data_IF_635928803902
#
_entry.id   IF_635928803902
#
_cell.length_a   1.000
_cell.length_b   1.000
_cell.length_c   1.000
_cell.angle_alpha   90.00
_cell.angle_beta   90.00
_cell.angle_gamma   90.00
#
_symmetry.space_group_name_H-M   'P 1'
#
loop_
_entity.id
_entity.type
_entity.pdbx_description
1 polymer ?
#
# COMPACT_ATOMS: atom_id res chain seq x y z
N UNK A 1 -27.25 -21.68 -30.38
CA UNK A 1 -26.98 -21.04 -31.63
C UNK A 1 -25.70 -20.15 -31.09
N UNK A 2 -24.73 -20.09 -32.14
CA UNK A 2 -23.57 -19.10 -32.44
C UNK A 2 -22.90 -19.19 -33.14
N UNK A 3 -21.91 -18.64 -34.10
CA UNK A 3 -21.89 -19.08 -35.34
C UNK A 3 -19.87 -19.45 -35.28
N UNK A 4 -19.57 -20.17 -36.31
CA UNK A 4 -17.96 -20.02 -36.71
C UNK A 4 -17.79 -19.08 -37.38
N UNK A 5 -16.25 -18.07 -37.74
CA UNK A 5 -15.84 -17.61 -38.25
C UNK A 5 -15.06 -18.49 -39.46
N UNK A 6 -14.98 -18.18 -40.93
CA UNK A 6 -13.49 -18.08 -41.41
C UNK A 6 -13.56 -17.60 -43.01
N UNK A 7 -12.99 -17.50 -43.79
CA UNK A 7 -12.96 -16.87 -45.22
C UNK A 7 -12.21 -14.92 -44.85
N UNK A 8 -10.92 -15.23 -45.33
CA UNK A 8 -9.76 -15.20 -46.23
C UNK A 8 -9.92 -14.69 -47.46
N UNK A 9 -9.14 -14.24 -48.32
CA UNK A 9 -8.74 -13.92 -49.71
C UNK A 9 -9.47 -12.43 -50.30
N UNK A 10 -8.70 -11.97 -50.95
CA UNK A 10 -7.41 -11.56 -51.16
C UNK A 10 -7.02 -10.42 -52.34
N UNK A 11 -5.65 -9.87 -52.97
CA UNK A 11 -4.98 -8.88 -53.54
C UNK A 11 -6.24 -7.32 -53.82
N UNK A 12 -5.21 -6.37 -54.16
CA UNK A 12 -4.76 -6.13 -55.30
C UNK A 12 -4.40 -4.79 -55.83
N UNK A 13 -3.26 -4.57 -55.24
CA UNK A 13 -2.01 -4.31 -56.50
C UNK A 13 -2.32 -2.88 -57.36
N UNK A 14 -0.87 -2.76 -57.82
CA UNK A 14 -0.29 -1.44 -58.50
C UNK A 14 -0.27 -0.22 -58.24
N UNK A 15 1.64 0.28 -58.14
CA UNK A 15 2.35 0.39 -59.34
C UNK A 15 2.22 1.88 -59.45
N UNK A 16 2.70 2.86 -59.69
CA UNK A 16 4.33 3.34 -60.10
C UNK A 16 4.86 4.02 -59.31
N UNK A 17 6.84 4.55 -59.13
CA UNK A 17 7.72 3.89 -60.04
C UNK A 17 9.40 4.39 -60.07
N UNK A 18 9.80 3.65 -60.69
CA UNK A 18 11.53 3.97 -59.89
C UNK A 18 12.38 5.36 -60.43
N UNK A 19 13.21 5.81 -60.92
CA UNK A 19 14.60 5.20 -60.80
C UNK A 19 15.61 6.27 -61.15
N UNK A 20 16.95 6.27 -60.86
CA UNK A 20 18.35 5.22 -60.83
C UNK A 20 19.92 6.18 -60.07
N UNK A 21 20.43 5.40 -59.19
CA UNK A 21 21.89 5.40 -59.08
C UNK A 21 22.84 6.97 -59.38
N UNK A 22 24.31 6.88 -59.02
CA UNK A 22 25.41 6.32 -58.71
C UNK A 22 26.07 7.05 -58.30
N UNK A 23 27.20 6.83 -57.82
CA UNK A 23 28.11 7.32 -56.92
C UNK A 23 30.15 6.59 -57.14
N UNK A 24 30.93 7.64 -56.64
CA UNK A 24 32.31 6.90 -56.75
C UNK A 24 33.52 8.41 -57.08
N UNK A 25 34.35 8.93 -56.56
CA UNK A 25 35.51 8.77 -56.13
C UNK A 25 36.74 10.22 -56.90
N UNK A 26 37.11 10.59 -56.17
CA UNK A 26 38.69 10.86 -56.44
C UNK A 26 39.60 11.57 -57.52
N UNK A 27 40.15 12.32 -57.46
CA UNK A 27 41.67 12.70 -57.80
C UNK A 27 42.21 14.22 -57.66
N UNK A 28 43.38 14.00 -57.49
CA UNK A 28 44.75 14.91 -56.96
C UNK A 28 44.98 16.44 -57.76
N UNK A 29 44.87 17.94 -57.10
CA UNK A 29 46.34 18.94 -57.45
C UNK A 29 46.21 19.36 -58.24
N UNK A 30 47.15 20.74 -58.77
CA UNK A 30 48.19 20.93 -57.45
C UNK A 30 47.64 22.93 -56.81
N UNK A 31 48.55 23.16 -55.93
CA UNK A 31 48.71 24.05 -55.28
C UNK A 31 49.04 25.62 -56.53
N UNK A 32 48.12 26.71 -55.75
CA UNK A 32 48.13 27.81 -55.66
C UNK A 32 48.63 28.64 -54.00
N UNK A 33 49.08 29.70 -53.76
CA UNK A 33 49.03 30.14 -52.41
C UNK A 33 49.09 31.91 -52.37
N UNK A 34 47.77 32.24 -51.42
CA UNK A 34 48.45 33.62 -50.70
C UNK A 34 47.49 33.66 -49.52
N UNK A 35 48.35 34.30 -48.22
CA UNK A 35 47.95 34.04 -47.36
C UNK A 35 46.76 34.30 -46.50
N UNK A 36 46.36 34.13 -45.13
CA UNK A 36 45.22 34.06 -43.98
C UNK A 36 45.29 35.36 -43.61
N UNK A 37 43.79 35.09 -43.26
CA UNK A 37 43.20 36.22 -41.85
C UNK A 37 42.55 35.25 -41.22
N UNK A 38 42.74 35.18 -40.04
CA UNK A 38 41.65 34.66 -38.66
C UNK A 38 40.78 35.04 -38.50
N UNK A 39 39.38 34.60 -38.65
CA UNK A 39 37.99 34.69 -38.14
C UNK A 39 37.96 33.57 -36.78
N UNK A 40 37.66 33.72 -35.82
CA UNK A 40 37.10 32.72 -34.57
C UNK A 40 35.61 32.76 -34.73
N UNK A 41 35.36 31.54 -34.72
CA UNK A 41 33.73 31.23 -34.47
C UNK A 41 33.08 31.39 -33.45
N UNK A 42 32.11 32.12 -33.38
CA UNK A 42 31.02 32.88 -32.62
C UNK A 42 30.18 32.07 -32.51
N UNK A 43 30.03 30.66 -31.73
CA UNK A 43 29.40 29.83 -31.40
C UNK A 43 29.02 29.82 -29.54
N UNK A 44 28.50 30.96 -29.29
CA UNK A 44 28.73 31.63 -27.67
C UNK A 44 26.98 32.58 -27.35
N UNK A 45 26.58 32.20 -28.10
CA UNK A 45 25.04 33.37 -27.78
C UNK A 45 23.92 32.56 -26.36
N UNK A 46 23.39 31.41 -27.09
CA UNK A 46 22.23 30.82 -26.69
C UNK A 46 22.51 30.12 -25.06
N UNK A 47 23.67 30.04 -24.16
CA UNK A 47 23.70 29.50 -23.08
C UNK A 47 24.65 30.91 -21.56
N UNK A 48 25.20 31.72 -22.18
CA UNK A 48 25.32 33.09 -21.91
C UNK A 48 24.64 34.18 -21.07
N UNK A 49 24.59 34.01 -19.85
CA UNK A 49 24.15 35.67 -19.45
C UNK A 49 25.03 36.75 -18.60
N UNK A 50 25.13 37.61 -19.49
CA UNK A 50 25.77 38.95 -18.84
C UNK A 50 24.94 39.31 -17.72
N UNK A 51 25.51 40.20 -16.45
CA UNK A 51 24.38 41.33 -15.92
C UNK A 51 25.37 42.24 -15.77
N UNK A 52 25.09 43.62 -15.68
CA UNK A 52 25.49 44.52 -14.72
C UNK A 52 25.29 44.71 -13.68
N UNK A 53 26.17 45.29 -12.42
CA UNK A 53 25.88 45.85 -11.05
C UNK A 53 24.54 45.58 -10.53
N UNK A 54 23.72 46.33 -11.19
CA UNK A 54 23.02 47.03 -11.02
C UNK A 54 21.38 45.73 -10.80
N UNK A 55 21.59 45.38 -12.56
CA UNK A 55 20.96 43.78 -12.21
C UNK A 55 21.28 42.74 -11.56
N UNK A 56 22.24 42.55 -10.92
CA UNK A 56 22.67 41.81 -9.99
C UNK A 56 22.42 41.48 -8.92
N UNK A 57 22.36 42.85 -8.29
CA UNK A 57 21.78 43.22 -6.83
C UNK A 57 20.27 43.34 -6.91
N UNK A 58 19.17 43.53 -8.00
CA UNK A 58 18.10 43.69 -8.14
C UNK A 58 17.96 42.11 -8.52
N UNK A 59 18.47 41.13 -9.10
CA UNK A 59 18.05 39.97 -9.16
C UNK A 59 18.35 38.70 -7.88
N UNK A 60 18.64 39.73 -6.97
CA UNK A 60 19.36 39.38 -5.62
C UNK A 60 20.70 37.83 -5.59
N UNK A 61 21.21 37.73 -6.79
CA UNK A 61 22.25 37.34 -7.26
C UNK A 61 23.06 36.55 -5.69
N UNK A 62 23.17 35.81 -5.38
CA UNK A 62 24.53 35.16 -4.21
C UNK A 62 25.15 34.06 -5.16
N UNK A 63 26.49 34.26 -5.10
CA UNK A 63 27.55 33.05 -5.34
C UNK A 63 28.10 32.65 -4.16
N UNK A 64 28.10 31.02 -4.39
CA UNK A 64 28.20 29.84 -3.76
C UNK A 64 28.97 28.87 -4.31
N UNK A 65 29.23 27.51 -3.52
CA UNK A 65 29.85 26.37 -4.38
C UNK A 65 29.06 25.32 -3.81
N UNK A 66 28.85 23.90 -4.56
CA UNK A 66 28.29 22.99 -4.28
C UNK A 66 29.14 22.45 -2.77
N UNK A 67 28.14 22.05 -1.91
CA UNK A 67 28.94 21.91 -0.38
C UNK A 67 28.56 20.47 -0.07
N UNK A 68 29.38 19.70 0.58
CA UNK A 68 28.69 18.31 0.75
C UNK A 68 27.63 18.87 2.04
N UNK A 69 26.58 18.00 1.34
CA UNK A 69 25.22 18.09 2.72
C UNK A 69 24.98 16.59 2.95
N UNK A 70 24.72 16.50 4.05
CA UNK A 70 24.03 15.25 4.63
C UNK A 70 22.49 15.45 4.27
N UNK A 71 22.07 14.54 3.00
CA UNK A 71 20.46 14.58 2.87
C UNK A 71 20.50 12.83 2.78
N UNK A 72 19.02 12.83 3.23
CA UNK A 72 18.15 11.16 3.42
C UNK A 72 18.03 11.22 2.46
N UNK A 73 18.59 9.83 1.51
CA UNK A 73 18.28 9.59 0.48
C UNK A 73 16.40 8.72 0.81
N UNK A 74 15.53 9.24 0.27
CA UNK A 74 14.29 8.84 0.30
C UNK A 74 13.63 8.08 -0.66
N UNK A 75 12.52 6.75 -0.73
CA UNK A 75 11.79 6.28 -1.57
C UNK A 75 10.65 6.91 -1.25
N UNK A 76 10.20 7.70 -1.93
CA UNK A 76 9.00 8.16 -2.15
C UNK A 76 7.67 7.03 -3.00
N UNK A 77 6.97 6.56 -1.98
CA UNK A 77 5.99 5.54 -1.73
C UNK A 77 4.81 5.71 -1.55
N UNK A 78 3.46 4.70 -2.11
CA UNK A 78 2.55 5.32 -2.09
C UNK A 78 1.74 3.66 -1.03
N UNK A 79 0.72 3.36 -0.56
CA UNK A 79 0.04 2.47 0.06
C UNK A 79 -1.17 2.73 1.02
N UNK A 80 -1.83 1.89 1.69
CA UNK A 80 -2.68 2.02 2.78
C UNK A 80 -2.72 1.81 4.15
N UNK A 81 -2.89 1.62 4.87
CA UNK A 81 -3.51 1.16 6.04
C UNK A 81 -4.30 -0.24 6.50
N UNK A 82 -3.77 -0.76 7.01
CA UNK A 82 -4.32 -2.14 6.62
C UNK A 82 -4.23 -3.11 8.17
N UNK A 83 -5.06 -4.18 8.40
CA UNK A 83 -5.14 -4.81 9.35
C UNK A 83 -4.54 -6.22 9.26
N UNK A 84 -3.36 -7.16 9.92
CA UNK A 84 -3.35 -8.40 9.81
C UNK A 84 -4.67 -9.11 9.77
N UNK A 85 -4.47 -10.23 8.98
CA UNK A 85 -5.65 -11.04 9.38
C UNK A 85 -6.38 -11.67 10.53
N UNK A 86 -5.33 -12.01 11.05
CA UNK A 86 -5.69 -12.59 12.79
C UNK A 86 -6.37 -11.40 13.40
N UNK A 87 -6.74 -10.39 12.64
CA UNK A 87 -7.49 -8.89 13.77
C UNK A 87 -8.72 -8.93 13.43
N UNK A 88 -8.80 -9.47 11.88
CA UNK A 88 -10.02 -9.73 11.23
C UNK A 88 -11.10 -10.77 11.21
N UNK A 89 -12.61 -10.53 11.96
CA UNK A 89 -13.00 -11.60 11.86
C UNK A 89 -14.35 -11.48 11.74
N UNK A 90 -14.51 -12.46 10.84
CA UNK A 90 -15.75 -12.82 9.82
C UNK A 90 -16.93 -13.67 10.81
N UNK A 91 -17.79 -13.11 11.64
CA UNK A 91 -18.67 -13.75 12.23
C UNK A 91 -19.23 -14.31 11.45
N UNK A 92 -19.75 -15.58 11.12
CA UNK A 92 -21.41 -16.51 10.91
C UNK A 92 -21.66 -17.24 11.78
N UNK A 93 -22.62 -18.19 11.04
CA UNK A 93 -23.46 -19.09 12.58
C UNK A 93 -23.35 -20.37 12.46
N UNK A 94 -23.15 -21.51 13.54
CA UNK A 94 -22.94 -22.84 13.57
C UNK A 94 -24.03 -23.48 13.11
N UNK A 95 -25.31 -22.92 12.69
CA UNK A 95 -26.69 -23.53 12.46
C UNK A 95 -27.36 -22.17 11.57
N UNK A 96 -27.69 -22.36 10.35
CA UNK A 96 -28.53 -21.69 9.78
C UNK A 96 -30.17 -21.33 10.48
N UNK A 97 -30.63 -20.43 10.08
CA UNK A 97 -31.88 -19.93 10.54
C UNK A 97 -32.19 -18.59 10.36
N UNK A 98 -33.39 -17.56 10.61
CA UNK A 98 -33.85 -16.77 10.51
C UNK A 98 -32.93 -15.40 11.61
N UNK A 99 -32.97 -14.51 10.89
CA UNK A 99 -32.20 -13.37 12.08
C UNK A 99 -33.48 -12.64 12.43
N UNK A 100 -33.92 -12.94 13.92
CA UNK A 100 -34.62 -12.36 14.82
C UNK A 100 -34.17 -11.01 15.18
N UNK A 101 -33.12 -10.46 15.45
CA UNK A 101 -32.55 -9.01 15.43
C UNK A 101 -31.28 -9.23 15.11
N UNK A 102 -30.81 -7.92 14.92
CA UNK A 102 -29.65 -7.27 14.36
C UNK A 102 -29.75 -5.66 14.96
N UNK A 103 -29.05 -5.52 16.07
CA UNK A 103 -28.81 -3.51 16.36
C UNK A 103 -27.33 -3.09 15.30
N UNK A 104 -26.92 -4.12 14.92
CA UNK A 104 -25.52 -3.96 14.11
C UNK A 104 -25.48 -2.52 12.85
N UNK A 105 -24.67 -1.32 13.12
CA UNK A 105 -24.35 -0.75 11.88
C UNK A 105 -22.79 -0.83 11.63
N UNK A 106 -22.36 -0.55 10.23
CA UNK A 106 -21.24 -0.29 10.11
C UNK A 106 -20.53 0.95 10.37
N UNK A 107 -18.97 0.45 11.17
CA UNK A 107 -18.97 2.24 11.95
C UNK A 107 -18.79 2.08 13.24
N UNK A 108 -19.80 1.01 13.87
CA UNK A 108 -20.13 0.58 15.33
C UNK A 108 -18.74 -0.04 15.78
N UNK A 109 -18.49 0.86 17.20
CA UNK A 109 -17.58 -0.01 17.86
C UNK A 109 -18.16 -1.08 18.90
N UNK A 110 -17.81 -2.09 19.14
CA UNK A 110 -17.74 -3.45 19.79
C UNK A 110 -17.13 -4.37 20.62
N UNK A 111 -17.55 -4.80 21.63
CA UNK A 111 -16.63 -5.46 22.70
C UNK A 111 -16.93 -6.80 22.33
N UNK A 112 -15.40 -7.51 22.94
CA UNK A 112 -15.83 -8.92 23.40
C UNK A 112 -16.98 -9.05 24.02
N UNK A 113 -17.74 -10.11 23.56
CA UNK A 113 -19.35 -10.36 24.08
C UNK A 113 -19.88 -9.85 24.34
N UNK A 114 -19.45 -8.49 23.47
CA UNK A 114 -21.51 -8.24 23.30
C UNK A 114 -22.15 -8.51 22.00
N UNK A 115 -23.29 -8.82 22.29
CA UNK A 115 -24.79 -9.18 21.63
C UNK A 115 -24.57 -8.41 20.13
N UNK A 116 -24.29 -9.22 19.35
CA UNK A 116 -24.33 -8.93 17.79
C UNK A 116 -25.45 -8.92 17.10
N UNK A 117 -25.63 -10.16 17.13
CA UNK A 117 -27.50 -11.13 16.46
C UNK A 117 -28.05 -11.62 17.41
N UNK A 118 -29.54 -12.09 16.82
CA UNK A 118 -30.15 -13.21 17.42
C UNK A 118 -30.87 -13.98 16.33
N UNK A 119 -30.47 -15.30 16.77
CA UNK A 119 -30.88 -16.59 14.97
C UNK A 119 -31.77 -17.20 16.08
N UNK A 120 -33.28 -17.27 15.18
CA UNK A 120 -34.03 -18.00 15.20
C UNK A 120 -33.97 -19.08 14.52
N UNK A 121 -34.43 -20.21 15.08
CA UNK A 121 -34.08 -21.72 14.19
C UNK A 121 -35.12 -22.77 15.59
N UNK A 122 -36.23 -23.50 14.67
CA UNK A 122 -36.96 -24.56 15.67
C UNK A 122 -35.63 -25.45 16.17
N UNK A 123 -34.78 -26.14 15.00
CA UNK A 123 -33.62 -27.02 15.14
C UNK A 123 -33.24 -27.15 16.51
N UNK A 124 -32.94 -26.05 17.00
CA UNK A 124 -32.18 -25.55 18.60
C UNK A 124 -33.18 -26.15 19.35
N UNK A 125 -34.83 -26.02 19.32
CA UNK A 125 -35.64 -26.84 20.20
C UNK A 125 -35.30 -28.37 20.18
N UNK A 126 -35.33 -28.83 19.18
CA UNK A 126 -35.31 -30.35 18.84
C UNK A 126 -33.56 -30.81 19.55
N UNK A 127 -32.73 -30.05 19.47
CA UNK A 127 -31.02 -30.41 19.88
C UNK A 127 -31.42 -30.95 21.62
N UNK A 128 -32.40 -29.41 22.30
CA UNK A 128 -32.25 -29.45 23.59
C UNK A 128 -33.32 -30.26 23.92
N UNK A 129 -34.02 -30.82 23.37
CA UNK A 129 -35.39 -31.75 23.89
C UNK A 129 -34.72 -33.43 23.84
N UNK A 130 -34.08 -33.37 22.74
CA UNK A 130 -33.29 -34.61 22.53
C UNK A 130 -32.22 -35.06 23.56
N UNK A 131 -31.88 -33.94 23.83
CA UNK A 131 -30.54 -33.82 25.17
C UNK A 131 -31.19 -34.41 26.50
N UNK A 132 -32.61 -33.74 27.04
CA UNK A 132 -32.83 -33.87 28.23
C UNK A 132 -34.07 -35.51 28.09
N UNK A 133 -34.61 -35.75 26.93
CA UNK A 133 -35.02 -37.05 26.93
C UNK A 133 -33.72 -37.99 27.22
N UNK A 134 -32.83 -37.93 26.15
CA UNK A 134 -31.41 -38.79 26.57
C UNK A 134 -30.74 -39.29 27.46
N UNK A 135 -31.21 -38.01 28.51
CA UNK A 135 -30.57 -37.65 29.61
C UNK A 135 -31.40 -38.69 30.81
N UNK A 136 -33.00 -38.13 30.40
CA UNK A 136 -34.08 -38.83 31.67
C UNK A 136 -33.67 -40.47 31.63
N UNK A 137 -33.67 -40.82 30.04
CA UNK A 137 -33.09 -42.31 29.45
C UNK A 137 -31.95 -42.91 29.98
N UNK A 138 -30.80 -41.79 30.16
CA UNK A 138 -29.74 -42.28 30.90
C UNK A 138 -29.66 -42.69 32.30
N UNK A 139 -30.30 -42.13 32.90
CA UNK A 139 -30.43 -41.80 34.52
C UNK A 139 -31.25 -43.11 34.83
N UNK A 140 -32.41 -43.60 33.99
CA UNK A 140 -32.62 -44.52 34.01
C UNK A 140 -32.28 -46.26 34.07
N UNK A 141 -31.43 -46.16 32.81
CA UNK A 141 -30.20 -46.99 32.25
C UNK A 141 -29.44 -47.07 33.24
N UNK A 142 -29.07 -46.42 34.07
CA UNK A 142 -27.67 -46.06 35.23
C UNK A 142 -28.34 -46.84 36.44
N UNK A 143 -29.52 -46.81 36.73
CA UNK A 143 -30.09 -47.47 37.86
C UNK A 143 -30.43 -48.50 37.67
N UNK A 144 -30.83 -49.23 36.13
CA UNK A 144 -30.79 -50.82 35.54
C UNK A 144 -29.63 -51.38 35.28
N UNK A 145 -28.45 -50.51 35.22
CA UNK A 145 -27.11 -51.12 35.04
C UNK A 145 -26.66 -51.42 36.31
N UNK A 146 -26.47 -50.64 37.35
CA UNK A 146 -26.07 -51.32 38.61
C UNK A 146 -26.55 -52.07 38.94
N UNK A 147 -28.13 -51.73 39.01
CA UNK A 147 -28.57 -53.33 39.51
C UNK A 147 -28.58 -55.04 38.94
N UNK A 148 -28.37 -54.59 37.54
CA UNK A 148 -28.00 -55.87 36.94
C UNK A 148 -26.25 -56.12 37.12
N UNK A 149 -25.76 -55.12 37.53
CA UNK A 149 -24.16 -55.18 37.88
C UNK A 149 -24.13 -56.14 39.43
N UNK A 150 -24.93 -55.61 40.13
CA UNK A 150 -24.54 -56.17 41.66
C UNK A 150 -25.54 -57.97 41.84
N UNK A 151 -26.35 -57.85 40.84
CA UNK A 151 -27.68 -59.57 40.49
C UNK A 151 -26.13 -60.41 40.06
N UNK A 152 -25.41 -59.55 38.96
CA UNK A 152 -24.43 -60.52 38.21
C UNK A 152 -23.04 -60.57 38.80
N UNK A 153 -22.64 -59.83 40.02
CA UNK A 153 -21.91 -60.38 40.96
C UNK A 153 -22.07 -61.07 42.05
N UNK A 154 -22.94 -60.99 42.31
CA UNK A 154 -24.30 -62.56 43.19
C UNK A 154 -24.02 -63.76 42.50
N UNK A 155 -24.11 -63.99 41.01
CA UNK A 155 -24.40 -64.89 40.29
C UNK A 155 -25.90 -65.06 40.03
N UNK A 156 -26.50 -64.16 40.36
CA UNK A 156 -28.10 -63.92 40.00
C UNK A 156 -28.33 -63.64 38.40
N UNK A 157 -29.22 -64.43 38.29
CA UNK A 157 -29.60 -64.69 36.62
C UNK A 157 -29.06 -64.62 35.23
N UNK A 158 -29.60 -64.21 34.29
CA UNK A 158 -28.85 -64.69 32.99
C UNK A 158 -27.87 -63.27 32.82
N UNK A 159 -26.11 -63.91 32.76
CA UNK A 159 -25.47 -62.66 32.25
C UNK A 159 -25.64 -61.98 30.90
N UNK A 160 -26.53 -62.59 29.90
CA UNK A 160 -27.02 -62.09 28.75
C UNK A 160 -27.87 -60.58 28.97
N UNK A 161 -28.93 -60.55 30.69
CA UNK A 161 -29.58 -59.40 31.16
C UNK A 161 -28.49 -58.32 30.55
N UNK A 162 -27.32 -58.86 31.93
CA UNK A 162 -26.43 -57.85 32.51
C UNK A 162 -25.55 -57.27 31.28
N UNK A 163 -25.33 -57.88 29.99
CA UNK A 163 -24.32 -57.50 28.97
C UNK A 163 -25.57 -56.65 28.10
N UNK A 164 -26.70 -57.16 28.08
CA UNK A 164 -27.48 -55.74 27.05
C UNK A 164 -28.22 -54.66 27.82
N UNK A 165 -27.67 -54.79 29.46
CA UNK A 165 -27.83 -53.30 29.84
C UNK A 165 -27.13 -52.75 29.97
N UNK A 166 -25.73 -53.53 29.45
CA UNK A 166 -24.32 -52.58 29.77
C UNK A 166 -24.11 -52.40 28.30
N UNK A 167 -24.60 -52.99 26.88
CA UNK A 167 -24.63 -52.25 26.01
C UNK A 167 -25.50 -51.05 25.57
N UNK A 168 -27.17 -51.32 26.50
CA UNK A 168 -28.08 -49.62 26.26
C UNK A 168 -27.35 -48.77 26.94
N UNK A 169 -27.06 -48.62 28.37
CA UNK A 169 -26.31 -48.04 29.23
C UNK A 169 -25.36 -47.16 28.37
N UNK A 170 -24.34 -47.80 27.64
CA UNK A 170 -23.10 -47.53 26.97
C UNK A 170 -23.29 -46.53 25.62
N UNK A 171 -24.49 -47.16 25.25
CA UNK A 171 -24.64 -46.72 23.85
C UNK A 171 -25.77 -44.97 24.05
N UNK A 172 -26.57 -45.34 25.31
CA UNK A 172 -27.28 -43.78 25.59
C UNK A 172 -26.01 -42.37 26.45
N UNK A 173 -25.10 -43.38 27.33
CA UNK A 173 -23.95 -42.70 27.86
C UNK A 173 -23.61 -41.65 26.30
N UNK A 174 -23.21 -42.60 25.24
CA UNK A 174 -22.34 -42.21 24.20
C UNK A 174 -23.54 -40.47 22.81
N UNK A 175 -24.64 -41.44 23.44
CA UNK A 175 -25.59 -40.60 22.48
C UNK A 175 -25.93 -38.93 23.25
N UNK A 176 -25.90 -38.85 24.50
CA UNK A 176 -26.06 -37.85 25.75
C UNK A 176 -24.51 -36.96 25.43
N UNK A 177 -23.44 -37.92 25.41
CA UNK A 177 -22.06 -37.23 25.23
C UNK A 177 -22.03 -36.23 24.09
N UNK A 178 -22.50 -37.25 22.82
CA UNK A 178 -22.58 -36.38 21.21
C UNK A 178 -23.81 -34.88 21.38
N UNK A 179 -24.85 -35.40 22.28
CA UNK A 179 -25.17 -34.33 21.97
C UNK A 179 -25.24 -32.87 22.86
N UNK A 180 -24.41 -33.28 23.92
CA UNK A 180 -23.66 -32.26 25.02
C UNK A 180 -22.70 -31.42 24.39
N UNK A 181 -21.97 -32.09 23.23
CA UNK A 181 -20.94 -31.73 22.42
C UNK A 181 -21.59 -30.72 21.25
N UNK A 182 -23.21 -30.68 20.71
CA UNK A 182 -23.67 -29.97 19.72
C UNK A 182 -24.32 -28.81 20.31
N UNK A 183 -24.70 -29.42 21.70
CA UNK A 183 -25.40 -27.98 22.85
C UNK A 183 -24.03 -27.03 22.32
N UNK A 184 -22.73 -27.58 23.04
CA UNK A 184 -21.81 -26.64 23.45
C UNK A 184 -21.36 -25.92 22.19
N UNK A 185 -21.10 -26.52 20.89
CA UNK A 185 -21.08 -25.86 19.57
C UNK A 185 -21.55 -24.92 19.04
N UNK A 186 -22.96 -24.66 19.70
CA UNK A 186 -24.49 -23.89 19.58
C UNK A 186 -24.24 -22.71 21.12
N UNK A 187 -22.72 -23.09 21.79
CA UNK A 187 -22.79 -22.09 23.06
C UNK A 187 -23.94 -22.41 24.24
N UNK A 188 -24.66 -23.26 23.89
CA UNK A 188 -25.85 -23.37 24.55
C UNK A 188 -25.57 -24.76 26.22
N UNK A 189 -25.59 -24.00 27.72
CA UNK A 189 -25.12 -24.38 28.61
C UNK A 189 -25.81 -25.47 29.04
N UNK A 190 -25.47 -26.80 28.37
CA UNK A 190 -26.70 -28.73 28.43
C UNK A 190 -26.31 -28.50 30.35
N UNK A 191 -25.70 -27.78 31.04
CA UNK A 191 -25.65 -27.96 32.58
C UNK A 191 -26.37 -26.68 33.08
N UNK A 192 -27.46 -26.29 32.07
CA UNK A 192 -28.48 -25.13 32.59
C UNK A 192 -29.92 -25.35 32.50
N UNK A 193 -29.45 -26.01 31.18
CA UNK A 193 -30.68 -26.97 30.44
C UNK A 193 -31.73 -27.57 31.64
N UNK A 194 -33.16 -27.27 31.21
CA UNK A 194 -34.30 -28.20 32.34
C UNK A 194 -35.45 -28.07 31.17
N UNK A 195 -36.53 -28.81 31.12
CA UNK A 195 -37.59 -29.26 30.32
C UNK A 195 -38.78 -27.58 30.20
N UNK A 196 -38.49 -26.70 31.14
CA UNK A 196 -38.84 -25.43 31.28
C UNK A 196 -38.30 -23.92 30.80
N UNK A 197 -37.08 -24.15 30.31
CA UNK A 197 -35.93 -22.95 29.74
C UNK A 197 -35.09 -23.77 28.38
N UNK A 198 -36.17 -24.11 27.73
CA UNK A 198 -35.76 -24.47 26.64
C UNK A 198 -36.06 -23.52 25.44
N UNK A 199 -34.93 -23.16 24.04
CA UNK A 199 -34.84 -21.48 23.72
C UNK A 199 -34.88 -22.25 21.79
N UNK A 200 -35.63 -21.72 21.16
CA UNK A 200 -35.97 -21.37 20.20
C UNK A 200 -34.90 -20.31 19.11
N UNK A 201 -33.87 -19.69 20.26
CA UNK A 201 -33.36 -18.31 19.85
C UNK A 201 -32.18 -18.59 20.05
N UNK A 202 -30.50 -18.01 19.55
CA UNK A 202 -29.45 -18.39 19.51
C UNK A 202 -28.84 -16.49 19.81
N UNK A 203 -28.49 -16.13 20.59
CA UNK A 203 -27.50 -15.27 20.88
C UNK A 203 -25.90 -14.99 20.11
N UNK A 204 -25.66 -14.50 19.10
CA UNK A 204 -24.42 -14.64 18.36
C UNK A 204 -23.56 -13.37 19.28
N UNK A 205 -22.65 -13.41 19.62
CA UNK A 205 -21.60 -12.53 20.31
C UNK A 205 -20.28 -12.35 19.58
N UNK A 206 -20.07 -11.18 20.11
CA UNK A 206 -18.65 -10.56 19.02
C UNK A 206 -17.38 -11.47 19.86
N UNK A 207 -16.53 -12.08 18.99
CA UNK A 207 -15.40 -12.72 19.88
C UNK A 207 -14.14 -12.01 20.26
N UNK A 208 -14.43 -10.40 19.61
CA UNK A 208 -12.83 -10.11 19.77
C UNK A 208 -13.62 -8.25 19.93
N UNK A 209 -12.97 -7.29 20.94
CA UNK A 209 -13.09 -6.03 20.63
C UNK A 209 -12.92 -5.39 19.18
N UNK A 210 -13.19 -4.24 18.84
CA UNK A 210 -13.20 -3.55 17.49
C UNK A 210 -14.20 -2.64 16.52
N UNK A 211 -14.32 -2.51 15.65
CA UNK A 211 -15.15 -1.77 14.79
C UNK A 211 -15.74 -2.50 13.87
N UNK A 212 -17.29 -2.54 13.58
CA UNK A 212 -18.03 -3.24 12.56
C UNK A 212 -18.03 -2.67 10.96
N UNK A 213 -17.35 -3.64 10.46
CA UNK A 213 -17.05 -3.46 8.80
C UNK A 213 -17.97 -3.90 8.17
N UNK A 214 -18.39 -4.43 7.92
CA UNK A 214 -19.10 -5.41 7.16
C UNK A 214 -20.22 -5.75 7.66
N UNK A 215 -21.95 -5.05 7.21
CA UNK A 215 -23.11 -6.04 7.70
C UNK A 215 -24.19 -6.27 6.90
N UNK A 216 -23.68 -7.51 6.68
CA UNK A 216 -24.11 -8.48 5.43
C UNK A 216 -26.07 -9.19 5.67
N UNK A 217 -26.39 -8.63 6.73
CA UNK A 217 -27.68 -9.58 7.11
C UNK A 217 -28.59 -8.17 7.19
N UNK A 218 -29.71 -8.31 7.96
CA UNK A 218 -30.95 -7.89 8.43
C UNK A 218 -32.22 -8.63 8.87
N UNK A 219 -32.78 -7.82 9.89
CA UNK A 219 -33.96 -9.04 10.53
C UNK A 219 -34.95 -9.08 9.57
N UNK A 220 -35.24 -10.46 9.76
CA UNK A 220 -35.98 -11.30 8.49
C UNK A 220 -35.45 -12.33 7.24
N UNK A 221 -33.55 -11.64 7.27
CA UNK A 221 -32.79 -12.36 6.40
C UNK A 221 -33.05 -14.19 7.18
N UNK A 222 -32.79 -15.02 6.07
CA UNK A 222 -32.64 -16.48 6.58
C UNK A 222 -30.98 -16.50 6.13
N UNK A 223 -30.27 -16.98 7.54
CA UNK A 223 -29.23 -17.69 6.78
C UNK A 223 -28.40 -18.75 7.06
N UNK A 224 -26.93 -18.72 6.53
CA UNK A 224 -26.80 -20.43 6.61
C UNK A 224 -25.27 -20.43 7.35
N UNK A 225 -24.56 -21.55 7.59
CA UNK A 225 -23.03 -21.65 8.28
C UNK A 225 -22.07 -20.79 7.42
N UNK A 226 -22.45 -21.38 6.32
CA UNK A 226 -21.47 -20.68 5.11
C UNK A 226 -21.30 -18.59 5.03
N UNK A 227 -22.81 -18.57 5.49
CA UNK A 227 -22.64 -16.75 5.36
C UNK A 227 -22.28 -16.20 6.29
N UNK A 228 -21.43 -15.07 5.82
CA UNK A 228 -20.58 -14.21 6.97
C UNK A 228 -21.78 -12.92 6.80
N UNK A 229 -22.16 -13.02 8.32
CA UNK A 229 -22.99 -12.08 9.06
C UNK A 229 -22.98 -10.67 9.06
N UNK A 230 -21.38 -10.68 10.09
CA UNK A 230 -20.90 -9.27 9.89
C UNK A 230 -19.11 -9.60 9.88
N UNK A 231 -18.32 -8.40 9.39
CA UNK A 231 -16.95 -8.56 9.64
C UNK A 231 -16.90 -7.21 11.06
N UNK A 232 -15.41 -7.94 11.73
CA UNK A 232 -15.15 -6.88 12.94
C UNK A 232 -13.57 -7.35 12.48
N UNK A 233 -12.97 -6.13 12.69
CA UNK A 233 -11.97 -5.67 12.87
C UNK A 233 -11.57 -5.35 13.73
N UNK A 234 -9.97 -5.40 14.79
CA UNK A 234 -9.21 -4.98 15.85
C UNK A 234 -8.58 -3.93 15.21
N UNK A 235 -8.94 -2.45 15.33
CA UNK A 235 -7.67 -1.71 14.83
C UNK A 235 -6.38 -1.51 15.76
N UNK A 236 -6.81 -1.86 17.03
CA UNK A 236 -5.86 -1.84 18.33
C UNK A 236 -3.75 -2.09 17.44
N UNK A 237 -3.97 -3.11 16.52
CA UNK A 237 -2.65 -3.48 15.46
C UNK A 237 -2.63 -3.25 14.01
N UNK A 238 -3.11 -1.47 13.47
CA UNK A 238 -2.77 -1.52 12.55
C UNK A 238 -1.23 -1.17 12.00
N UNK A 239 -1.27 -1.77 10.35
CA UNK A 239 -0.15 -1.43 10.07
C UNK A 239 0.23 -0.85 8.56
N UNK A 240 0.85 -0.49 7.70
CA UNK A 240 1.68 0.38 6.77
C UNK A 240 1.18 -0.65 5.91
N UNK A 241 0.95 -1.35 4.76
CA UNK A 241 1.08 -1.61 3.62
C UNK A 241 1.53 -0.81 2.23
N UNK A 242 2.72 -1.12 1.86
CA UNK A 242 3.15 0.02 1.31
C UNK A 242 3.72 -0.56 -0.31
N UNK A 243 3.54 -0.06 -1.23
CA UNK A 243 3.68 -0.79 -2.33
C UNK A 243 4.87 -0.14 -3.27
N UNK A 244 5.80 -0.89 -2.81
CA UNK A 244 7.20 -0.12 -3.99
C UNK A 244 7.64 -1.04 -5.33
N UNK A 245 8.56 -0.14 -6.13
CA UNK A 245 8.65 -1.12 -7.27
C UNK A 245 10.02 -1.44 -7.22
N UNK A 246 9.98 -2.69 -7.66
CA UNK A 246 11.04 -4.06 -8.00
C UNK A 246 12.35 -3.47 -8.02
N UNK A 247 12.54 -2.39 -8.90
CA UNK A 247 13.93 -1.29 -9.46
C UNK A 247 14.23 -0.91 -8.10
N UNK A 248 13.59 -0.92 -7.25
CA UNK A 248 14.02 0.32 -5.71
C UNK A 248 13.93 -0.94 -4.59
N UNK A 249 13.17 -2.34 -4.33
CA UNK A 249 13.65 -3.27 -3.22
C UNK A 249 15.13 -3.31 -3.00
N UNK A 250 15.68 -3.44 -3.62
CA UNK A 250 17.40 -3.94 -3.55
C UNK A 250 18.15 -2.83 -2.60
N UNK A 251 17.56 -1.88 -2.30
CA UNK A 251 17.62 -0.58 -1.69
C UNK A 251 16.99 -0.85 0.08
N UNK A 252 15.89 -1.12 0.23
CA UNK A 252 14.94 -1.71 1.25
C UNK A 252 15.64 -2.98 2.18
N UNK A 253 15.88 -2.37 3.95
CA UNK A 253 16.19 -3.32 4.47
C UNK A 253 15.25 -3.41 5.83
N UNK A 254 14.71 -4.43 6.40
CA UNK A 254 13.99 -4.68 7.86
C UNK A 254 14.43 -3.83 8.59
N UNK A 255 14.05 -2.98 9.22
CA UNK A 255 14.32 -1.90 10.38
C UNK A 255 14.62 -0.84 10.10
N UNK A 256 14.48 -0.17 8.70
CA UNK A 256 14.16 0.88 8.00
C UNK A 256 12.85 1.41 8.52
N UNK A 257 13.29 2.95 8.94
CA UNK A 257 12.54 3.98 9.07
C UNK A 257 11.74 4.72 8.04
N UNK A 258 9.85 4.82 8.31
CA UNK A 258 9.34 5.34 7.23
C UNK A 258 8.80 6.25 7.77
N UNK A 259 8.61 7.90 7.25
CA UNK A 259 7.72 8.68 7.30
C UNK A 259 6.69 8.73 6.58
N UNK A 260 5.20 9.01 7.03
CA UNK A 260 3.86 8.33 6.30
C UNK A 260 3.12 9.68 6.55
N UNK A 261 2.46 10.33 5.49
CA UNK A 261 1.44 11.24 5.80
C UNK A 261 0.14 10.82 4.77
N UNK A 262 -1.33 11.20 5.86
CA UNK A 262 -2.25 10.80 5.16
C UNK A 262 -3.03 12.01 4.20
N UNK A 263 -3.31 11.78 2.68
CA UNK A 263 -3.86 12.89 2.09
C UNK A 263 -4.83 13.79 2.48
N UNK A 264 -5.23 13.24 3.38
CA UNK A 264 -6.04 14.34 3.98
C UNK A 264 -6.08 15.01 5.68
N UNK A 265 -4.97 14.57 6.15
CA UNK A 265 -3.82 15.80 7.01
C UNK A 265 -2.92 16.51 6.47
N UNK A 266 -3.08 18.05 6.32
CA UNK A 266 -2.24 18.62 5.58
C UNK A 266 -1.16 18.95 6.65
N UNK A 267 -0.05 17.98 6.65
CA UNK A 267 1.59 18.29 7.37
C UNK A 267 1.82 17.63 9.26
N UNK A 268 0.65 16.94 9.21
CA UNK A 268 0.80 15.50 10.17
C UNK A 268 1.51 13.84 9.66
N UNK A 269 3.05 14.35 9.54
CA UNK A 269 4.28 13.06 9.88
C UNK A 269 3.52 12.13 10.77
N UNK A 270 3.80 10.97 10.39
CA UNK A 270 4.20 9.55 11.63
C UNK A 270 5.02 9.24 11.35
N UNK A 271 5.58 8.30 11.94
CA UNK A 271 6.63 7.45 11.80
C UNK A 271 6.12 5.58 11.57
N UNK A 272 7.06 5.10 11.01
CA UNK A 272 6.71 3.63 10.85
C UNK A 272 7.91 2.80 10.57
N UNK A 273 8.02 1.70 10.99
CA UNK A 273 9.30 0.66 10.87
C UNK A 273 9.38 -0.13 9.80
N UNK A 274 9.97 -0.38 8.63
CA UNK A 274 9.67 -1.59 7.87
C UNK A 274 10.05 -2.74 8.57
N UNK A 275 9.03 -3.68 8.67
CA UNK A 275 9.01 -5.17 9.56
C UNK A 275 8.86 -5.96 8.62
N UNK A 276 8.38 -6.32 7.48
CA UNK A 276 8.05 -7.59 6.24
C UNK A 276 8.50 -6.50 4.82
N UNK A 277 9.61 -7.37 4.09
CA UNK A 277 9.57 -7.18 2.23
C UNK A 277 8.93 -8.56 1.79
N UNK A 278 7.89 -8.75 1.12
CA UNK A 278 7.42 -9.50 0.21
C UNK A 278 8.14 -10.25 -0.25
N UNK A 279 8.07 -11.28 -1.07
CA UNK A 279 8.78 -11.85 -1.62
C UNK A 279 8.15 -12.61 -2.91
N UNK A 280 7.25 -11.77 -3.58
CA UNK A 280 6.44 -11.91 -4.79
C UNK A 280 6.51 -10.47 -5.62
N UNK A 281 6.45 -10.21 -6.94
CA UNK A 281 6.59 -9.16 -7.30
C UNK A 281 4.63 -9.49 -8.51
N UNK A 282 4.42 -8.32 -8.22
CA UNK A 282 3.08 -7.94 -8.69
C UNK A 282 3.04 -7.96 -10.12
N UNK A 283 2.02 -7.99 -11.08
CA UNK A 283 2.37 -7.95 -12.53
C UNK A 283 2.95 -6.68 -12.80
N UNK A 284 2.19 -5.50 -12.04
CA UNK A 284 2.61 -4.24 -12.42
C UNK A 284 4.04 -4.29 -11.24
N UNK A 285 5.13 -4.96 -11.61
CA UNK A 285 6.22 -5.20 -10.95
C UNK A 285 6.52 -4.05 -10.06
N UNK A 286 5.72 -4.28 -8.86
CA UNK A 286 5.39 -4.02 -7.45
C UNK A 286 6.16 -5.25 -6.82
N UNK A 287 6.56 -4.40 -5.37
CA UNK A 287 6.08 -5.76 -3.82
C UNK A 287 5.46 -5.02 -2.83
N UNK A 288 5.18 -5.51 -2.13
CA UNK A 288 4.12 -5.18 -0.78
C UNK A 288 5.67 -5.32 -0.28
N UNK A 289 5.46 -4.28 0.75
CA UNK A 289 6.25 -4.17 2.34
C UNK A 289 5.48 -3.59 3.30
N UNK A 290 5.80 -4.21 4.98
CA UNK A 290 4.76 -4.41 5.68
C UNK A 290 5.48 -3.61 6.61
N UNK A 291 4.84 -2.29 7.34
CA UNK A 291 5.16 -1.57 8.55
C UNK A 291 4.38 -1.48 9.57
N UNK A 292 5.56 -1.62 10.59
CA UNK A 292 4.49 -1.34 11.76
C UNK A 292 4.81 -0.30 12.54
N UNK A 293 3.23 0.83 12.65
CA UNK A 293 3.58 1.96 13.27
C UNK A 293 4.22 2.09 14.86
N UNK A 294 4.93 3.16 14.70
CA UNK A 294 5.94 3.17 16.03
C UNK A 294 5.12 4.27 17.16
N UNK A 295 3.53 4.55 16.71
CA UNK A 295 2.81 4.40 17.98
C UNK A 295 1.04 4.27 17.34
N UNK A 296 0.49 3.69 18.10
CA UNK A 296 -0.84 3.41 17.62
C UNK A 296 -2.04 4.61 17.68
N UNK A 297 -2.95 5.22 16.51
CA UNK A 297 -3.99 6.42 17.28
C UNK A 297 -5.38 5.85 16.52
N UNK A 298 -6.33 5.87 17.70
CA UNK A 298 -7.40 5.61 17.11
C UNK A 298 -8.31 6.58 16.17
N UNK A 299 -7.93 7.32 15.32
CA UNK A 299 -8.24 7.90 14.63
C UNK A 299 -7.92 7.45 12.88
N UNK A 300 -6.84 6.49 13.15
CA UNK A 300 -6.31 5.77 11.88
C UNK A 300 -7.94 4.64 11.44
N UNK A 301 -7.92 4.44 10.64
CA UNK A 301 -9.13 3.72 9.93
C UNK A 301 -8.30 2.68 8.37
N UNK A 302 -8.44 1.34 8.49
CA UNK A 302 -8.43 0.40 7.69
C UNK A 302 -8.47 1.26 6.51
N UNK A 303 -8.21 0.91 5.21
CA UNK A 303 -8.28 1.17 3.95
C UNK A 303 -7.33 2.82 3.42
N UNK A 304 -7.60 3.20 4.24
CA UNK A 304 -7.11 4.62 4.38
C UNK A 304 -5.62 4.91 3.11
N UNK A 305 -5.49 5.78 2.23
CA UNK A 305 -4.23 6.09 1.33
C UNK A 305 -3.41 6.37 2.06
N UNK A 306 -2.07 5.94 2.32
CA UNK A 306 -0.99 6.83 2.71
C UNK A 306 0.02 7.11 1.84
N UNK A 307 0.70 8.12 1.90
CA UNK A 307 1.83 8.43 0.99
C UNK A 307 3.20 8.39 2.12
N UNK A 308 4.13 7.69 1.95
CA UNK A 308 5.24 7.09 2.95
C UNK A 308 6.53 7.96 1.68
N UNK A 309 7.53 7.63 2.68
CA UNK A 309 9.03 8.09 2.50
C UNK A 309 9.66 7.32 3.34
N UNK A 310 10.79 5.96 2.90
CA UNK A 310 10.69 5.47 3.11
C UNK A 310 12.52 5.82 3.14
N UNK A 311 12.99 5.60 4.23
CA UNK A 311 14.76 6.45 4.79
C UNK A 311 15.28 5.36 4.65
N UNK A 312 15.94 5.59 3.74
CA UNK A 312 17.56 4.89 3.33
C UNK A 312 18.95 5.24 4.04
N UNK A 313 19.57 4.87 4.39
CA UNK A 313 21.10 5.27 4.68
C UNK A 313 21.10 7.34 4.34
N UNK A 314 21.08 7.99 5.21
CA UNK A 314 21.80 9.68 4.88
C UNK A 314 23.03 9.64 4.36
N UNK A 315 23.22 10.09 3.52
CA UNK A 315 24.38 10.00 2.56
C UNK A 315 25.03 11.60 2.34
N UNK A 316 26.11 11.57 2.64
CA UNK A 316 26.71 12.95 2.45
C UNK A 316 27.12 13.43 1.14
N UNK A 317 25.62 14.01 0.65
CA UNK A 317 26.46 14.57 -1.00
C UNK A 317 26.49 15.68 -1.54
N UNK A 318 26.54 15.89 -2.55
CA UNK A 318 26.95 17.10 -3.24
C UNK A 318 25.32 18.15 -3.56
N UNK A 319 25.48 18.98 -2.88
CA UNK A 319 24.32 19.83 -2.93
C UNK A 319 24.26 21.23 -2.50
N UNK A 320 23.30 21.62 -3.19
CA UNK A 320 22.83 23.14 -3.60
C UNK A 320 21.25 23.59 -2.93
N UNK A 321 21.28 24.55 -2.60
CA UNK A 321 19.91 25.36 -2.09
C UNK A 321 19.07 24.94 -3.55
N UNK A 322 17.62 24.94 -3.33
CA UNK A 322 17.03 24.33 -4.12
C UNK A 322 16.59 25.58 -4.56
N UNK A 323 16.37 26.77 -4.81
CA UNK A 323 16.39 28.07 -5.14
C UNK A 323 17.64 27.99 -6.45
N UNK A 324 19.44 27.49 -6.44
CA UNK A 324 20.04 27.24 -7.17
C UNK A 324 19.76 26.87 -8.69
N UNK A 325 18.74 25.31 -8.36
CA UNK A 325 18.17 25.25 -9.85
C UNK A 325 17.09 25.47 -10.41
N UNK A 326 16.78 25.98 -11.15
CA UNK A 326 15.91 25.65 -12.61
C UNK A 326 15.70 25.07 -13.61
N UNK A 327 14.21 25.13 -13.88
CA UNK A 327 13.74 24.07 -14.55
C UNK A 327 13.08 24.71 -16.07
N UNK A 328 14.14 24.41 -17.10
CA UNK A 328 13.30 24.80 -18.74
C UNK A 328 13.42 23.59 -19.49
N UNK A 329 12.05 23.80 -20.28
CA UNK A 329 11.67 23.07 -21.26
C UNK A 329 11.79 20.79 -20.56
N UNK A 330 11.54 20.98 -19.83
CA UNK A 330 11.42 19.92 -18.99
C UNK A 330 12.69 19.56 -18.37
N UNK A 331 13.98 19.96 -18.74
CA UNK A 331 15.33 19.96 -17.71
C UNK A 331 15.70 20.68 -16.97
N UNK A 332 16.33 20.60 -16.05
CA UNK A 332 17.66 21.20 -14.80
C UNK A 332 18.80 21.56 -15.28
N UNK A 333 18.44 23.12 -14.62
CA UNK A 333 20.18 23.70 -14.48
C UNK A 333 20.17 24.80 -13.79
N UNK A 334 21.70 24.76 -13.52
CA UNK A 334 22.32 25.94 -13.45
C UNK A 334 22.61 26.87 -13.52
N UNK A 335 23.47 28.42 -13.03
CA UNK A 335 24.29 29.47 -13.84
C UNK A 335 25.41 29.24 -12.84
N UNK A 336 26.77 28.75 -13.85
CA UNK A 336 27.94 28.81 -13.08
C UNK A 336 28.74 30.62 -13.76
N UNK A 337 29.64 30.58 -12.64
CA UNK A 337 29.64 32.36 -12.92
C UNK A 337 31.17 32.11 -13.58
N UNK A 338 31.30 32.91 -14.65
CA UNK A 338 32.97 32.77 -15.63
C UNK A 338 33.55 33.72 -15.17
N UNK A 339 33.43 34.73 -14.98
CA UNK A 339 34.19 35.82 -14.44
C UNK A 339 33.37 37.37 -14.50
N UNK A 340 34.12 38.43 -14.33
CA UNK A 340 33.80 39.60 -14.93
C UNK A 340 34.42 40.33 -16.00
N UNK A 341 33.67 40.85 -16.72
CA UNK A 341 34.35 41.72 -18.32
C UNK A 341 34.16 43.36 -17.66
N UNK A 342 35.17 44.01 -18.52
CA UNK A 342 34.27 45.32 -18.72
C UNK A 342 33.82 45.39 -20.15
N UNK A 343 33.13 46.05 -20.28
CA UNK A 343 32.63 46.24 -21.77
C UNK A 343 31.84 48.09 -21.34
N UNK A 344 32.39 48.76 -22.18
CA UNK A 344 32.23 49.97 -23.06
C UNK A 344 31.71 50.71 -20.93
N UNK A 345 32.67 50.71 -20.63
CA UNK A 345 33.05 51.23 -19.02
C UNK A 345 32.22 50.57 -17.74
N UNK A 346 31.33 49.71 -18.13
CA UNK A 346 29.95 48.66 -17.03
C UNK A 346 31.42 47.67 -16.93
N UNK A 347 30.87 47.16 -15.87
CA UNK A 347 31.33 45.89 -15.15
C UNK A 347 30.38 45.13 -15.25
N UNK A 348 30.94 43.59 -16.79
CA UNK A 348 29.50 43.02 -16.62
C UNK A 348 30.25 41.62 -15.94
N UNK A 349 28.81 40.90 -15.20
CA UNK A 349 28.98 39.54 -14.81
C UNK A 349 28.67 38.17 -15.76
N UNK A 350 30.01 37.37 -16.16
CA UNK A 350 29.22 36.47 -16.88
C UNK A 350 28.85 35.02 -16.29
N UNK A 351 27.79 34.36 -16.61
CA UNK A 351 27.19 33.41 -16.42
C UNK A 351 27.09 32.58 -17.61
N UNK A 352 27.34 31.05 -17.15
CA UNK A 352 27.06 30.54 -17.99
C UNK A 352 26.05 29.04 -17.45
N UNK A 353 24.92 28.79 -18.37
CA UNK A 353 23.51 27.89 -17.83
C UNK A 353 24.15 26.61 -18.25
N UNK A 354 24.19 25.68 -17.15
CA UNK A 354 24.47 24.16 -16.95
C UNK A 354 23.42 23.33 -17.08
N UNK A 355 23.03 22.17 -17.91
CA UNK A 355 22.06 21.49 -17.38
C UNK A 355 23.01 20.00 -16.81
N UNK A 356 22.04 19.98 -15.55
CA UNK A 356 22.56 19.39 -14.58
C UNK A 356 21.12 17.83 -14.47
N UNK A 357 21.40 16.90 -13.76
CA UNK A 357 20.87 15.96 -13.22
C UNK A 357 20.82 16.19 -11.12
N UNK A 358 19.43 16.86 -10.95
CA UNK A 358 18.66 16.64 -9.68
C UNK A 358 18.68 15.13 -9.52
N UNK A 359 19.14 15.24 -8.01
CA UNK A 359 19.10 14.31 -7.37
C UNK A 359 18.02 14.40 -6.13
N UNK A 360 18.03 13.64 -4.86
CA UNK A 360 17.18 13.98 -3.76
C UNK A 360 16.97 15.28 -3.38
N UNK A 361 15.53 15.98 -3.28
CA UNK A 361 15.35 17.12 -2.20
C UNK A 361 15.32 17.19 -1.00
N UNK A 362 15.61 17.35 -0.17
CA UNK A 362 14.96 17.54 1.51
C UNK A 362 15.80 18.86 2.08
N UNK A 363 14.97 19.91 2.81
CA UNK A 363 15.39 20.54 3.86
C UNK A 363 15.31 21.62 2.92
N UNK A 364 15.15 21.78 1.74
CA UNK A 364 15.32 23.10 0.91
C UNK A 364 16.45 23.32 -0.01
N UNK A 365 17.34 22.08 0.63
CA UNK A 365 18.54 21.62 -0.60
C UNK A 365 18.54 20.42 -1.77
N UNK A 366 18.70 20.45 -3.13
CA UNK A 366 18.78 19.45 -4.06
C UNK A 366 20.18 18.96 -4.62
N UNK A 367 20.30 17.66 -4.11
CA UNK A 367 21.36 16.92 -4.97
C UNK A 367 21.82 17.68 -6.34
N UNK A 368 23.02 17.50 -6.55
CA UNK A 368 23.53 17.57 -7.76
C UNK A 368 24.30 16.23 -8.07
N UNK A 369 23.81 15.70 -8.99
CA UNK A 369 24.15 13.83 -9.65
C UNK A 369 25.18 14.80 -10.82
N UNK A 370 26.34 13.90 -10.42
CA UNK A 370 27.58 13.99 -11.19
C UNK A 370 28.40 15.15 -11.07
N UNK A 371 29.09 15.91 -10.22
CA UNK A 371 29.02 17.59 -10.18
C UNK A 371 30.44 17.62 -10.49
N UNK A 372 31.34 17.05 -10.72
CA UNK A 372 32.86 16.63 -10.93
C UNK A 372 33.01 17.43 -11.89
N UNK A 373 32.33 18.24 -13.14
CA UNK A 373 32.87 19.29 -13.56
C UNK A 373 32.57 20.83 -13.29
N UNK A 374 31.56 20.99 -12.20
CA UNK A 374 31.80 21.64 -11.62
C UNK A 374 32.49 22.77 -10.73
N UNK A 375 33.51 23.30 -10.56
CA UNK A 375 34.38 23.73 -9.71
C UNK A 375 33.97 25.05 -9.26
N UNK A 376 33.44 25.81 -10.42
CA UNK A 376 33.51 27.29 -10.36
C UNK A 376 32.58 27.92 -9.13
N UNK A 377 31.98 29.04 -9.30
CA UNK A 377 31.15 29.87 -8.28
C UNK A 377 30.17 29.57 -9.10
N UNK A 378 28.46 29.31 -8.29
CA UNK A 378 27.42 28.91 -9.03
C UNK A 378 26.29 30.30 -8.29
N UNK A 379 25.24 30.64 -8.99
CA UNK A 379 24.61 31.47 -8.26
C UNK A 379 23.57 30.88 -7.35
N UNK A 380 24.04 30.38 -6.31
CA UNK A 380 22.90 29.96 -5.21
C UNK A 380 21.61 30.26 -4.82
N UNK A 381 21.52 31.92 -5.42
CA UNK A 381 19.88 32.17 -4.92
C UNK A 381 20.16 33.70 -6.73
N UNK A 382 18.69 33.61 -7.39
CA UNK A 382 18.55 34.57 -8.28
C UNK A 382 18.37 33.84 -9.53
N UNK A 383 19.44 32.37 -9.32
CA UNK A 383 18.78 31.36 -10.64
C UNK A 383 18.02 32.05 -11.80
N UNK A 384 16.42 31.72 -11.05
CA UNK A 384 15.24 32.35 -11.83
C UNK A 384 15.13 33.85 -12.75
N UNK A 385 15.98 34.73 -11.96
CA UNK A 385 16.35 35.74 -12.78
C UNK A 385 17.19 35.77 -14.11
N UNK A 386 18.18 34.79 -13.59
CA UNK A 386 19.00 34.56 -14.88
C UNK A 386 18.70 34.23 -15.85
N UNK A 387 17.45 32.81 -15.59
CA UNK A 387 17.25 32.89 -16.53
C UNK A 387 15.45 33.18 -17.58
N UNK A 388 15.07 34.17 -16.51
CA UNK A 388 14.11 35.49 -17.13
C UNK A 388 14.94 36.15 -18.28
N UNK A 389 15.99 36.47 -17.80
CA UNK A 389 17.09 37.28 -18.29
C UNK A 389 17.48 36.76 -20.27
N UNK A 390 17.86 34.99 -19.69
CA UNK A 390 17.84 34.63 -21.08
C UNK A 390 16.88 34.52 -22.13
N UNK A 391 15.68 34.28 -21.82
CA UNK A 391 14.19 34.32 -22.83
C UNK A 391 13.59 35.23 -22.75
N UNK A 392 13.66 36.66 -22.37
CA UNK A 392 13.65 38.15 -22.53
C UNK A 392 14.76 38.76 -23.88
N UNK A 393 16.28 38.23 -24.06
CA UNK A 393 16.66 38.19 -24.42
C UNK A 393 16.79 36.75 -26.31
N UNK A 394 16.33 36.21 -26.05
CA UNK A 394 15.64 35.00 -27.28
C UNK A 394 14.54 35.44 -27.56
N UNK A 395 13.42 36.70 -26.65
CA UNK A 395 12.02 36.54 -27.06
C UNK A 395 12.08 38.46 -28.09
N UNK A 396 13.36 39.07 -27.56
CA UNK A 396 13.80 40.78 -28.42
C UNK A 396 14.77 39.99 -29.60
N UNK A 397 15.26 38.42 -29.89
CA UNK A 397 15.58 38.24 -31.22
C UNK A 397 14.64 37.62 -32.35
N UNK A 398 14.02 37.05 -31.53
CA UNK A 398 13.14 36.41 -33.04
C UNK A 398 11.99 37.92 -33.85
N UNK A 399 12.39 39.09 -32.72
CA UNK A 399 11.17 40.22 -33.39
C UNK A 399 11.67 41.08 -34.41
N UNK A 400 12.39 40.62 -35.55
CA UNK A 400 13.22 41.47 -36.45
C UNK A 400 13.23 40.76 -37.52
N UNK A 401 12.19 40.21 -38.19
CA UNK A 401 12.39 39.44 -39.57
C UNK A 401 10.97 39.51 -40.26
N UNK A 402 10.22 40.60 -41.06
CA UNK A 402 9.69 40.93 -41.79
C UNK A 402 10.37 41.94 -42.92
#
# INVERSE_FOLDING_TARGET
MKFKIYIVVISLFLISSCTSEKAGAEKEEPVEVESAQEEEPHEASETAVELTPEQFVIGKVELGKIAPKNLSNVIAVNGLLDVPPQNLVSVSVPLGGFVQSTDLLQGMRIKKGQLVAVIENPEFVTIQQDYLESTSQLEYLTLEYERQKELAAEKVGPAKNFQQVTAQYKAMQSRVNGLKQQLAHLGISASKLQPGNITRTLPIHSPINGYVTEVNTNRGSYVTPTDVLFKIVDTEHLHVELTVFEKDITKLKVGQKIRFTLPNESGRERMATLHLIGREISPERTVRVHAHLDKEEAQLIPGMYVKAFVELNSNTVPALPQEAVVQSEGKDYIFVFKGERQEKGTQMRDFQMVEIRKGVTESGYTEIVEPAAIKDLIAVKGAYSLLAKIKNTEEEGEGHGH
#
